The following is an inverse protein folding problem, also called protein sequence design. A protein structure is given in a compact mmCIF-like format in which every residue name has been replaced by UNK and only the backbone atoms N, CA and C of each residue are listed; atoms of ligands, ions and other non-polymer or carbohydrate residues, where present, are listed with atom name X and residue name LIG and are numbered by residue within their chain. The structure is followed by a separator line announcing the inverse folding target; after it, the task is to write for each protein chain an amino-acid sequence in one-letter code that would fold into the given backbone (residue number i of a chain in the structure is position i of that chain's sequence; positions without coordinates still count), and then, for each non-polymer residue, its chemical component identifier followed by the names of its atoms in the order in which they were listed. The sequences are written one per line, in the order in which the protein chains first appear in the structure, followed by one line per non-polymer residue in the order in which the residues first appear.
data_IF_901781946002
#
_entry.id   IF_901781946002
#
_cell.length_a   1.000
_cell.length_b   1.000
_cell.length_c   1.000
_cell.angle_alpha   90.00
_cell.angle_beta   90.00
_cell.angle_gamma   90.00
#
_symmetry.space_group_name_H-M   'P 1'
#
loop_
_entity.id
_entity.type
_entity.pdbx_description
1 polymer ?
#
# COMPACT_ATOMS: atom_id res chain seq x y z
N UNK A 1 27.89 4.23 5.35
CA UNK A 1 26.63 4.61 5.92
C UNK A 1 25.26 4.94 5.52
N UNK A 2 25.03 4.76 4.31
CA UNK A 2 24.06 4.85 2.88
C UNK A 2 22.87 3.47 3.43
N UNK A 3 23.81 2.30 3.23
CA UNK A 3 22.76 1.19 3.48
C UNK A 3 22.22 1.08 4.98
N UNK A 4 22.48 1.14 5.90
CA UNK A 4 22.21 1.95 7.14
C UNK A 4 21.05 2.66 7.64
N UNK A 5 20.94 3.51 7.25
CA UNK A 5 19.83 4.55 6.75
C UNK A 5 19.12 3.99 5.63
N UNK A 6 19.00 3.41 5.25
CA UNK A 6 17.99 2.90 4.47
C UNK A 6 17.59 2.06 4.60
N UNK A 7 17.62 0.81 5.64
CA UNK A 7 16.97 -0.31 6.31
C UNK A 7 15.86 0.69 7.16
N UNK A 8 16.37 1.26 7.90
CA UNK A 8 16.10 2.01 8.88
C UNK A 8 15.06 3.00 8.75
N UNK A 9 15.28 3.88 7.43
CA UNK A 9 13.71 4.43 6.54
C UNK A 9 13.03 3.26 6.35
N UNK A 10 13.40 2.08 5.86
CA UNK A 10 12.26 0.89 5.61
C UNK A 10 11.16 0.18 6.82
N UNK A 11 12.31 0.82 8.03
CA UNK A 11 11.49 -0.23 9.08
C UNK A 11 10.33 0.94 9.58
N UNK A 12 10.88 2.16 9.13
CA UNK A 12 9.98 3.74 9.95
C UNK A 12 8.76 3.64 8.53
N UNK A 13 9.30 3.10 7.16
CA UNK A 13 7.22 3.70 6.61
C UNK A 13 7.37 2.26 6.78
N UNK A 14 7.25 0.91 6.89
CA UNK A 14 6.66 0.04 7.37
C UNK A 14 6.04 0.40 8.78
N UNK A 15 6.35 0.48 9.29
CA UNK A 15 5.72 0.82 10.73
C UNK A 15 4.36 2.22 11.29
N UNK A 16 4.91 3.06 9.83
CA UNK A 16 3.72 4.22 9.89
C UNK A 16 2.68 3.33 8.80
N UNK A 17 3.33 2.76 7.94
CA UNK A 17 1.82 1.95 7.30
C UNK A 17 1.10 1.18 7.95
N UNK A 18 1.94 0.26 8.66
CA UNK A 18 1.57 -0.89 9.89
C UNK A 18 0.37 -0.25 10.62
N UNK A 19 0.72 0.74 10.98
CA UNK A 19 -0.19 1.98 12.47
C UNK A 19 -1.57 2.30 11.58
N UNK A 20 -1.21 3.06 10.30
CA UNK A 20 -2.34 3.74 9.16
C UNK A 20 -3.31 2.16 8.82
N UNK A 21 -2.63 1.24 8.44
CA UNK A 21 -3.44 0.38 8.32
C UNK A 21 -4.24 -0.54 9.91
N UNK A 22 -4.16 -0.30 10.72
CA UNK A 22 -4.48 -0.84 12.16
C UNK A 22 -5.81 0.34 12.37
N UNK A 23 -5.32 1.38 12.43
CA UNK A 23 -6.53 2.19 12.75
C UNK A 23 -7.60 2.44 11.58
N UNK A 24 -7.61 1.97 9.62
CA UNK A 24 -8.30 1.51 8.80
C UNK A 24 -9.07 0.45 9.05
N UNK A 25 -8.62 -0.75 9.84
CA UNK A 25 -9.17 -1.94 9.78
C UNK A 25 -9.91 -1.87 11.00
N UNK A 26 -9.73 -1.03 12.47
CA UNK A 26 -10.78 -0.63 13.29
C UNK A 26 -12.02 0.13 12.91
N UNK A 27 -12.21 0.84 12.24
CA UNK A 27 -13.26 1.41 11.45
C UNK A 27 -13.86 0.35 10.08
N UNK A 28 -13.01 -0.08 9.86
CA UNK A 28 -13.95 -1.11 8.54
C UNK A 28 -13.24 -0.43 7.62
N UNK A 29 -12.21 0.27 7.26
CA UNK A 29 -12.19 1.09 6.02
C UNK A 29 -11.37 0.55 5.18
N UNK A 30 -11.37 0.79 3.56
CA UNK A 30 -10.55 0.37 2.75
C UNK A 30 -9.75 1.32 2.23
N UNK A 31 -8.71 0.61 1.59
CA UNK A 31 -7.86 1.35 0.72
C UNK A 31 -7.49 1.13 -0.50
N UNK A 32 -6.45 1.85 -1.30
CA UNK A 32 -6.25 0.93 -2.99
C UNK A 32 -4.98 -0.05 -2.62
N UNK A 33 -5.48 -0.18 -4.20
CA UNK A 33 -4.38 -1.31 -4.35
C UNK A 33 -4.27 -2.75 -3.51
N UNK A 34 -3.40 -3.59 -3.44
CA UNK A 34 -3.15 -4.79 -2.87
C UNK A 34 -3.61 -4.57 -1.23
N UNK A 35 -3.22 -3.65 -0.25
CA UNK A 35 -3.54 -3.33 0.94
C UNK A 35 -5.21 -3.69 1.00
N UNK A 36 -5.77 -2.81 0.35
CA UNK A 36 -7.42 -2.64 0.04
C UNK A 36 -8.09 -4.10 0.01
N UNK A 37 -7.78 -5.14 -1.12
CA UNK A 37 -7.66 -6.25 -1.06
C UNK A 37 -7.56 -7.42 -0.24
N UNK A 38 -6.98 -7.15 0.81
CA UNK A 38 -6.23 -7.28 1.99
C UNK A 38 -7.14 -7.25 2.96
N UNK A 39 -7.56 -5.90 3.22
CA UNK A 39 -8.70 -5.78 4.17
C UNK A 39 -9.92 -5.97 4.20
N UNK A 40 -10.25 -5.92 2.41
CA UNK A 40 -11.78 -6.81 1.99
C UNK A 40 -11.67 -8.14 2.44
N UNK A 41 -10.30 -9.02 1.73
CA UNK A 41 -10.61 -10.68 2.34
C UNK A 41 -10.62 -10.98 3.53
N UNK A 42 -10.09 -9.74 4.64
CA UNK A 42 -9.87 -10.00 6.19
C UNK A 42 -11.22 -9.78 6.77
N UNK A 43 -11.70 -8.98 6.54
CA UNK A 43 -13.53 -8.98 6.73
C UNK A 43 -14.42 -9.91 6.11
N UNK A 44 -13.79 -10.46 5.67
CA UNK A 44 -14.88 -11.69 4.60
C UNK A 44 -14.50 -13.05 5.64
N UNK A 45 -13.53 -13.07 5.56
CA UNK A 45 -12.68 -14.55 6.09
C UNK A 45 -12.40 -14.43 7.61
N UNK A 46 -12.56 -13.68 7.79
CA UNK A 46 -11.84 -13.40 9.36
C UNK A 46 -9.94 -13.34 9.49
N UNK A 47 -9.96 -13.80 8.36
CA UNK A 47 -7.89 -14.04 8.85
C UNK A 47 -7.10 -12.39 9.00
N UNK A 48 -6.05 -12.82 9.19
CA UNK A 48 -5.57 -11.42 9.51
C UNK A 48 -4.97 -10.95 8.69
N UNK A 49 -4.67 -9.85 8.68
CA UNK A 49 -4.37 -9.16 7.72
C UNK A 49 -3.10 -9.02 6.75
N UNK A 50 -2.05 -8.99 7.65
CA UNK A 50 -1.17 -9.48 7.34
C UNK A 50 -0.78 -11.12 6.88
N UNK A 51 -1.31 -11.91 7.27
CA UNK A 51 -1.80 -13.48 6.09
C UNK A 51 -1.95 -13.27 4.91
N UNK A 52 -3.13 -12.86 4.70
CA UNK A 52 -3.40 -11.84 3.56
C UNK A 52 -3.07 -11.60 2.19
N UNK A 53 -2.00 -10.12 3.49
CA UNK A 53 -1.45 -9.60 2.26
C UNK A 53 -0.22 -9.95 2.09
N UNK A 54 0.73 -10.80 2.94
CA UNK A 54 1.68 -11.90 2.46
C UNK A 54 1.23 -12.83 1.63
N UNK A 55 0.07 -13.58 1.52
CA UNK A 55 -0.58 -14.47 0.41
C UNK A 55 -0.68 -13.65 -1.20
N UNK A 56 -1.23 -12.50 -1.00
CA UNK A 56 -1.37 -11.67 -1.96
C UNK A 56 -0.35 -11.38 -2.75
N UNK A 57 0.81 -11.02 -1.78
CA UNK A 57 1.84 -10.87 -2.69
C UNK A 57 2.89 -11.70 -3.17
N UNK A 58 2.44 -12.95 -2.75
CA UNK A 58 3.54 -14.00 -3.95
C UNK A 58 3.48 -14.20 -5.10
N UNK A 59 2.42 -13.64 -5.98
CA UNK A 59 2.49 -14.38 -7.14
C UNK A 59 3.09 -12.75 -7.39
N UNK A 60 3.21 -11.46 -7.34
CA UNK A 60 4.27 -10.08 -7.49
C UNK A 60 5.51 -10.23 -6.96
N UNK A 61 6.04 -10.84 -6.63
CA UNK A 61 7.63 -11.31 -5.97
C UNK A 61 7.78 -12.28 -6.79
N UNK A 62 7.53 -13.29 -7.18
CA UNK A 62 7.64 -13.84 -8.87
C UNK A 62 7.88 -13.05 -10.02
N UNK A 63 6.81 -12.15 -10.31
CA UNK A 63 7.21 -11.09 -11.27
C UNK A 63 7.99 -9.95 -11.33
N UNK A 64 8.23 -9.33 -9.92
CA UNK A 64 9.66 -8.69 -9.24
C UNK A 64 10.95 -9.28 -9.62
N UNK A 65 10.90 -10.64 -8.65
CA UNK A 65 12.07 -11.29 -9.41
C UNK A 65 12.80 -11.34 -10.71
N UNK A 66 11.40 -11.17 -11.89
CA UNK A 66 12.10 -11.84 -13.20
C UNK A 66 12.01 -10.26 -14.03
N UNK A 67 11.23 -9.30 -13.40
CA UNK A 67 11.35 -8.43 -14.71
C UNK A 67 12.39 -6.86 -13.71
N UNK A 68 12.30 -6.78 -12.08
CA UNK A 68 13.12 -5.57 -11.73
C UNK A 68 13.91 -6.13 -11.09
N UNK A 69 14.51 -7.27 -11.01
CA UNK A 69 15.71 -7.85 -10.48
C UNK A 69 16.07 -7.98 -9.29
N UNK A 70 17.18 -8.92 -8.62
CA UNK A 70 17.15 -9.18 -6.89
C UNK A 70 17.14 -8.36 -6.50
N UNK A 71 17.79 -7.06 -6.22
CA UNK A 71 17.97 -6.29 -5.64
C UNK A 71 16.73 -5.90 -5.59
N UNK A 72 15.91 -5.40 -5.73
CA UNK A 72 14.13 -4.84 -5.36
C UNK A 72 13.41 -5.47 -4.84
N UNK A 73 14.03 -7.18 -5.33
CA UNK A 73 12.89 -7.88 -4.95
C UNK A 73 13.06 -8.32 -3.02
N UNK A 74 14.04 -8.50 -3.07
CA UNK A 74 14.89 -8.95 -1.73
C UNK A 74 13.98 -7.72 -0.62
N UNK A 75 14.51 -6.22 -1.33
CA UNK A 75 14.17 -5.50 -0.09
C UNK A 75 12.37 -5.19 -0.09
N UNK A 76 11.61 -5.39 -1.30
CA UNK A 76 10.19 -5.50 -1.62
C UNK A 76 9.53 -6.27 -0.49
N UNK A 77 10.57 -7.88 -0.21
CA UNK A 77 10.09 -9.28 0.43
C UNK A 77 10.21 -8.86 1.59
N UNK A 78 11.10 -8.03 2.31
CA UNK A 78 11.38 -7.72 3.88
C UNK A 78 10.62 -6.81 3.95
N UNK A 79 10.27 -5.84 2.93
CA UNK A 79 9.27 -4.55 3.92
C UNK A 79 7.99 -5.17 3.64
N UNK A 80 7.62 -6.20 3.25
CA UNK A 80 6.12 -6.96 2.77
C UNK A 80 5.98 -8.10 4.06
N UNK A 81 7.44 -8.49 4.65
CA UNK A 81 7.51 -9.54 5.35
C UNK A 81 7.38 -8.45 6.83
N UNK A 82 7.91 -7.68 6.88
CA UNK A 82 8.19 -6.77 7.88
C UNK A 82 6.64 -5.64 8.47
N UNK A 83 5.86 -5.41 7.42
CA UNK A 83 4.87 -4.64 7.56
C UNK A 83 3.30 -5.83 7.78
N UNK A 84 3.84 -7.18 7.51
CA UNK A 84 2.93 -8.34 7.68
C UNK A 84 3.51 -8.92 9.24
N UNK A 85 4.61 -8.93 9.72
CA UNK A 85 4.94 -8.91 11.17
C UNK A 85 4.53 -7.85 11.93
N UNK A 86 4.95 -6.61 11.49
CA UNK A 86 3.77 -5.53 12.51
C UNK A 86 2.72 -4.98 12.56
N UNK A 87 1.65 -5.71 11.55
CA UNK A 87 0.48 -5.69 11.29
C UNK A 87 -0.34 -6.80 12.36
N UNK A 88 0.56 -7.74 12.23
CA UNK A 88 -0.28 -8.93 13.25
C UNK A 88 -0.07 -8.47 14.66
N UNK A 89 1.69 -8.13 14.92
CA UNK A 89 1.70 -7.42 16.25
C UNK A 89 1.00 -6.43 17.03
N UNK A 90 0.78 -5.56 15.93
CA UNK A 90 -0.31 -3.87 16.04
C UNK A 90 -1.58 -4.86 16.72
N UNK A 91 -2.15 -5.74 15.55
CA UNK A 91 -3.60 -6.01 15.81
C UNK A 91 -3.91 -7.07 17.44
N UNK A 92 -2.36 -7.52 17.52
CA UNK A 92 -2.43 -8.25 18.80
C UNK A 92 -2.35 -7.44 20.31
N UNK A 93 -1.39 -6.38 20.04
CA UNK A 93 -0.92 -5.92 21.49
C UNK A 93 -1.16 -4.73 21.18
N UNK A 94 -2.11 -4.14 20.03
CA UNK A 94 -2.12 -2.23 20.45
C UNK A 94 -3.80 -2.15 20.50
N UNK A 95 -4.48 -2.21 21.64
CA UNK A 95 -6.21 -2.03 21.80
C UNK A 95 -6.36 -0.48 21.26
N UNK A 96 -6.09 0.24 20.79
CA UNK A 96 -5.71 1.87 20.32
C UNK A 96 -7.03 1.48 18.99
N UNK A 97 -8.10 2.13 19.16
CA UNK A 97 -8.85 2.21 17.83
C UNK A 97 -9.60 3.83 18.52
N UNK A 98 -9.95 4.47 17.37
CA UNK A 98 -10.39 5.56 16.77
C UNK A 98 -12.12 5.43 16.91
N UNK A 99 -12.77 5.96 17.32
CA UNK A 99 -14.26 5.86 18.06
C UNK A 99 -15.37 6.57 16.64
N UNK A 100 -13.72 7.42 16.04
CA UNK A 100 -14.39 8.22 15.19
C UNK A 100 -13.97 7.84 13.78
N UNK A 101 -15.03 7.04 12.70
CA UNK A 101 -14.42 6.24 11.37
C UNK A 101 -13.89 7.46 10.34
N UNK A 102 -14.33 9.12 10.50
CA UNK A 102 -13.83 10.34 9.89
C UNK A 102 -11.95 10.68 10.30
N UNK A 103 -11.86 10.12 11.77
CA UNK A 103 -10.47 10.67 12.18
C UNK A 103 -10.03 9.60 11.92
N UNK A 104 -10.28 8.11 12.17
CA UNK A 104 -9.70 7.08 11.72
C UNK A 104 -8.96 6.65 10.13
N UNK A 105 -10.33 7.75 9.20
CA UNK A 105 -9.84 7.63 8.00
C UNK A 105 -8.38 8.81 7.62
N UNK A 106 -8.79 9.76 7.89
CA UNK A 106 -7.78 11.14 7.86
C UNK A 106 -6.81 10.46 8.62
N UNK A 107 -6.28 9.87 9.73
CA UNK A 107 -5.30 10.27 9.99
C UNK A 107 -4.85 8.52 10.06
N UNK A 108 -4.97 7.66 9.55
CA UNK A 108 -5.02 6.33 8.84
C UNK A 108 -4.21 6.94 7.39
N UNK A 109 -4.93 7.29 6.71
CA UNK A 109 -5.08 7.87 5.23
C UNK A 109 -3.87 9.23 5.13
N UNK A 110 -3.61 9.46 6.24
CA UNK A 110 -1.67 10.36 6.58
C UNK A 110 -1.23 9.27 6.74
N UNK A 111 -1.23 8.63 7.06
CA UNK A 111 -0.02 7.90 7.97
C UNK A 111 0.47 7.03 6.59
N UNK A 112 -0.14 6.31 6.20
CA UNK A 112 -0.14 5.22 5.08
C UNK A 112 0.55 6.08 3.68
N UNK A 113 -0.03 6.97 3.52
CA UNK A 113 0.65 8.15 2.70
C UNK A 113 1.89 8.57 2.98
N UNK A 114 2.15 8.70 3.90
CA UNK A 114 3.85 9.20 4.77
C UNK A 114 4.61 7.66 4.73
N UNK A 115 4.32 6.99 5.28
CA UNK A 115 5.42 5.04 5.36
C UNK A 115 5.27 4.55 3.62
N UNK A 116 4.11 4.99 2.26
CA UNK A 116 4.35 4.80 1.40
C UNK A 116 5.24 5.75 1.03
N UNK A 117 5.49 6.88 0.75
CA UNK A 117 6.55 8.06 0.11
C UNK A 117 7.87 8.08 1.00
N UNK A 118 8.33 7.23 1.79
CA UNK A 118 9.25 7.01 2.66
C UNK A 118 10.03 5.30 1.85
N UNK A 119 8.73 4.56 1.78
CA UNK A 119 9.22 3.09 1.23
C UNK A 119 9.65 3.65 -0.24
N UNK A 120 8.80 4.46 -1.33
CA UNK A 120 9.29 4.57 -2.59
C UNK A 120 10.71 5.58 -2.72
N UNK A 121 10.88 6.21 -1.86
CA UNK A 121 12.15 7.27 -1.61
C UNK A 121 13.29 6.09 -1.45
N UNK A 122 13.22 4.98 -1.33
CA UNK A 122 14.32 4.05 -1.06
C UNK A 122 14.29 2.64 -2.26
N UNK A 123 12.99 2.58 -2.97
CA UNK A 123 13.04 2.09 -4.14
C UNK A 123 12.62 0.69 -3.30
N UNK A 124 11.59 0.81 -2.90
CA UNK A 124 11.33 -0.09 -2.21
C UNK A 124 9.61 -0.06 -2.13
N UNK A 125 8.73 -1.27 -2.62
CA UNK A 125 7.40 -1.40 -2.96
C UNK A 125 6.90 -1.98 -1.41
N UNK A 126 5.39 -2.36 -1.30
CA UNK A 126 4.74 -2.79 -0.51
C UNK A 126 4.43 -4.00 -1.35
N UNK A 127 5.16 -5.04 -2.53
CA UNK A 127 4.38 -5.35 -3.72
C UNK A 127 3.22 -5.00 -4.27
N UNK A 128 3.08 -6.00 -4.65
CA UNK A 128 1.14 -5.82 -5.08
C UNK A 128 0.75 -5.31 -6.98
N UNK A 129 -0.67 -4.33 -7.10
CA UNK A 129 -1.25 -3.99 -8.26
C UNK A 129 0.41 -3.03 -8.92
N UNK A 130 0.83 -2.27 -8.00
CA UNK A 130 2.03 -1.78 -7.66
C UNK A 130 3.03 -2.11 -9.00
N UNK A 131 3.64 -3.31 -8.39
CA UNK A 131 4.37 -3.82 -9.48
C UNK A 131 4.38 -4.66 -10.62
N UNK A 132 2.92 -4.79 -10.90
CA UNK A 132 2.03 -5.01 -11.69
C UNK A 132 1.81 -4.12 -13.15
N UNK A 133 1.79 -2.98 -12.38
CA UNK A 133 1.45 -1.65 -13.17
C UNK A 133 2.87 -1.06 -13.65
N UNK A 134 3.69 -1.05 -12.70
CA UNK A 134 5.08 -1.17 -13.81
C UNK A 134 5.61 -2.17 -14.97
N UNK A 135 4.82 -3.27 -14.38
CA UNK A 135 5.50 -4.28 -15.46
C UNK A 135 4.82 -4.00 -16.44
N UNK A 136 3.20 -4.11 -16.40
CA UNK A 136 2.33 -3.55 -17.56
C UNK A 136 2.99 -2.47 -18.47
N UNK A 137 3.26 -1.19 -17.54
CA UNK A 137 3.96 -0.23 -18.11
C UNK A 137 5.16 -0.55 -18.97
N UNK A 138 6.21 -1.29 -18.43
CA UNK A 138 7.70 -1.61 -19.04
C UNK A 138 7.16 -2.54 -20.42
N UNK A 139 6.07 -3.48 -20.27
CA UNK A 139 6.06 -4.60 -21.05
C UNK A 139 5.60 -4.36 -22.42
N UNK A 140 4.32 -3.69 -22.01
CA UNK A 140 3.13 -3.13 -23.20
C UNK A 140 2.84 -1.88 -23.18
N UNK A 141 3.50 -0.79 -22.56
CA UNK A 141 3.72 0.63 -22.76
C UNK A 141 1.94 1.26 -22.13
N UNK A 142 1.16 0.14 -21.39
CA UNK A 142 0.52 0.47 -20.14
C UNK A 142 0.59 1.57 -19.72
N UNK A 143 0.05 3.06 -19.35
CA UNK A 143 -0.08 3.84 -18.39
C UNK A 143 0.23 3.32 -17.00
N UNK A 144 0.80 3.01 -15.83
CA UNK A 144 0.69 2.72 -14.79
C UNK A 144 -0.02 3.02 -14.01
N UNK A 145 -0.90 4.47 -13.88
CA UNK A 145 -1.91 4.94 -13.70
C UNK A 145 -2.98 4.42 -14.05
N UNK A 146 -3.54 3.86 -15.19
CA UNK A 146 -4.54 3.66 -15.81
C UNK A 146 -4.65 1.92 -14.96
N UNK A 147 -3.89 1.37 -14.93
CA UNK A 147 -3.70 -0.41 -14.37
C UNK A 147 -4.15 0.07 -12.83
N UNK A 148 -3.66 0.96 -12.24
CA UNK A 148 -3.85 1.03 -10.68
C UNK A 148 -5.27 1.38 -10.79
N UNK A 149 -5.53 2.69 -11.72
CA UNK A 149 -7.06 2.54 -11.66
C UNK A 149 -8.23 1.55 -11.82
N UNK A 150 -7.68 0.97 -13.01
CA UNK A 150 -8.31 -0.50 -13.43
C UNK A 150 -8.49 -1.28 -11.74
N UNK A 151 -7.46 -1.46 -11.10
CA UNK A 151 -7.57 -2.81 -9.93
C UNK A 151 -8.55 -1.51 -8.72
N UNK A 152 -8.64 -0.33 -8.53
CA UNK A 152 -8.93 0.46 -7.45
C UNK A 152 -10.29 0.58 -7.65
N UNK A 153 -10.88 0.59 -9.11
CA UNK A 153 -12.15 0.42 -9.60
C UNK A 153 -12.96 -0.99 -9.26
N UNK A 154 -12.39 -1.80 -9.45
CA UNK A 154 -12.68 -3.41 -8.81
C UNK A 154 -12.59 -3.43 -7.65
N UNK A 155 -11.51 -2.98 -7.02
CA UNK A 155 -11.36 -3.26 -5.35
C UNK A 155 -12.43 -2.40 -4.83
N UNK A 156 -13.18 -1.32 -5.19
CA UNK A 156 -14.62 0.10 -4.64
C UNK A 156 -15.76 -1.16 -5.27
N UNK A 157 -15.74 -1.82 -6.58
CA UNK A 157 -16.99 -1.99 -6.86
C UNK A 157 -17.33 -3.58 -5.59
N UNK A 158 -16.31 -4.37 -5.43
CA UNK A 158 -16.15 -5.19 -4.44
C UNK A 158 -16.48 -4.86 -3.16
N UNK A 159 -15.81 -3.90 -2.79
CA UNK A 159 -15.85 -2.92 -1.25
C UNK A 159 -17.84 -2.81 -1.34
N UNK A 160 -18.19 -2.03 -2.49
CA UNK A 160 -19.63 -1.84 -2.44
C UNK A 160 -20.56 -2.84 -2.24
N UNK A 161 -20.33 -4.41 -2.36
CA UNK A 161 -21.12 -5.41 -2.42
C UNK A 161 -20.80 -5.84 -1.13
N UNK A 162 -19.78 -5.43 -0.24
CA UNK A 162 -19.31 -6.32 1.04
C UNK A 162 -19.51 -5.22 2.36
N UNK A 163 -19.58 -4.00 2.08
CA UNK A 163 -19.24 -3.42 3.11
C UNK A 163 -20.66 -1.89 2.96
N UNK A 164 -21.18 -1.24 4.45
CA UNK A 164 -22.22 -0.89 3.70
C UNK A 164 -21.78 0.46 3.68
N UNK A 165 -22.60 1.23 2.76
CA UNK A 165 -22.44 2.31 1.90
C UNK A 165 -21.62 3.88 3.04
N UNK A 166 -22.16 4.00 4.06
CA UNK A 166 -21.18 4.84 4.94
C UNK A 166 -19.47 4.77 5.22
N UNK A 167 -19.43 3.49 5.39
CA UNK A 167 -17.56 3.24 5.37
C UNK A 167 -17.10 2.93 4.17
N UNK A 168 -17.97 3.07 2.70
CA UNK A 168 -17.36 3.63 1.67
C UNK A 168 -17.28 4.96 1.22
N UNK A 169 -18.04 5.49 2.10
CA UNK A 169 -17.80 7.18 1.93
C UNK A 169 -16.45 7.60 2.86
N UNK A 170 -16.39 7.09 3.95
CA UNK A 170 -15.18 7.10 4.92
C UNK A 170 -13.77 6.66 3.94
N UNK A 171 -14.15 4.96 3.72
CA UNK A 171 -12.92 5.18 2.84
C UNK A 171 -12.07 5.87 1.41
N UNK A 172 -13.27 6.21 0.93
CA UNK A 172 -13.16 7.66 0.47
C UNK A 172 -12.51 8.72 0.43
N UNK A 173 -12.93 9.00 1.71
CA UNK A 173 -11.99 10.12 2.94
C UNK A 173 -10.20 9.73 3.07
N UNK A 174 -10.18 8.28 3.53
CA UNK A 174 -9.37 7.61 3.27
C UNK A 174 -8.17 7.92 2.39
N UNK A 175 -9.15 7.08 1.08
CA UNK A 175 -8.13 7.42 0.01
C UNK A 175 -7.49 9.01 -0.20
N UNK A 176 -8.23 9.49 -0.53
CA UNK A 176 -8.12 10.99 -0.61
C UNK A 176 -7.01 11.93 0.55
N UNK A 177 -7.26 11.07 1.49
CA UNK A 177 -6.01 11.45 2.66
C UNK A 177 -4.46 10.89 2.01
N UNK A 178 -4.54 9.55 2.07
CA UNK A 178 -3.20 8.93 1.54
C UNK A 178 -3.37 9.81 0.16
N UNK A 179 -3.99 10.00 -0.94
CA UNK A 179 -3.50 10.71 -2.16
C UNK A 179 -3.28 11.56 -2.11
N UNK A 180 -3.77 12.95 -1.41
CA UNK A 180 -2.97 13.94 -0.75
C UNK A 180 -1.51 14.18 -0.26
N UNK A 181 -1.35 13.19 -0.23
CA UNK A 181 0.30 13.02 0.51
C UNK A 181 0.91 12.74 -0.54
N UNK A 182 0.75 11.51 -1.31
CA UNK A 182 1.51 10.82 -2.58
C UNK A 182 1.26 11.84 -3.45
N UNK A 183 0.25 12.64 -4.06
CA UNK A 183 0.29 13.45 -5.07
C UNK A 183 1.27 14.95 -4.47
N UNK A 184 1.28 15.26 -3.17
CA UNK A 184 2.31 16.16 -2.87
C UNK A 184 4.01 15.63 -3.04
N UNK A 185 3.84 14.76 -2.42
CA UNK A 185 5.30 14.08 -2.26
C UNK A 185 6.12 13.30 -2.81
N UNK A 186 5.04 12.57 -3.47
CA UNK A 186 5.68 11.64 -4.50
C UNK A 186 6.18 12.58 -6.20
N UNK A 187 7.71 12.05 -5.62
CA UNK A 187 8.58 12.53 -7.01
C UNK A 187 8.60 11.34 -8.21
N UNK A 188 8.38 11.39 -9.29
CA UNK A 188 8.69 9.74 -10.27
C UNK A 188 9.95 9.75 -10.47
N UNK A 189 10.08 8.34 -10.38
CA UNK A 189 11.73 8.25 -10.10
C UNK A 189 12.64 8.74 -11.92
N UNK A 190 13.64 8.71 -11.12
CA UNK A 190 14.52 9.43 -11.88
C UNK A 190 14.50 8.90 -13.76
N UNK A 191 14.02 7.31 -14.12
CA UNK A 191 14.13 7.27 -14.77
C UNK A 191 12.85 7.56 -16.12
N UNK A 192 11.53 7.99 -15.26
CA UNK A 192 10.79 8.46 -16.01
C UNK A 192 10.73 10.38 -16.17
N UNK A 193 11.42 11.21 -15.37
CA UNK A 193 12.05 11.87 -15.47
C UNK A 193 12.99 12.27 -16.63
N UNK A 194 13.92 11.68 -17.32
CA UNK A 194 14.42 11.09 -18.57
C UNK A 194 14.08 11.52 -19.84
N UNK A 195 12.10 11.32 -19.41
CA UNK A 195 11.76 11.05 -20.90
C UNK A 195 10.56 12.14 -20.98
N UNK A 196 10.47 13.18 -20.12
CA UNK A 196 9.92 14.39 -20.40
C UNK A 196 10.94 15.49 -21.13
N UNK A 197 10.65 15.90 -22.37
CA UNK A 197 11.73 16.19 -22.95
C UNK A 197 11.29 17.86 -22.52
N UNK A 198 12.17 18.80 -22.30
CA UNK A 198 12.67 19.65 -22.08
C UNK A 198 11.40 20.80 -22.68
N UNK A 199 10.36 21.35 -21.77
CA UNK A 199 9.42 22.79 -22.23
C UNK A 199 10.53 23.96 -22.24
#
# INVERSE_FOLDING_TARGET
MVFTHRWLSILEGCLLVALGIHLLNSAHLLISGTAGLGLTLQYVTGLTFGTLFFILNLPFYLLAARFMGLAFTSRTFAAVSLLTLLSVLMDRWLEFSIAEPAMAAILGGLLVGFGLIILFRHQTSLGGINILAIYLERRFNIHAGKTTLACDVLILVVGCLVFPPEQILYSLLAFLSLSSVMGRYHRPPAWAQAAQPAR
#
